data_IF_907947244938
#
_entry.id   IF_907947244938
#
_cell.length_a   1.000
_cell.length_b   1.000
_cell.length_c   1.000
_cell.angle_alpha   90.00
_cell.angle_beta   90.00
_cell.angle_gamma   90.00
#
_symmetry.space_group_name_H-M   'P 1'
#
loop_
_entity.id
_entity.type
_entity.pdbx_description
1 polymer ?
#
# COMPACT_ATOMS: atom_id res chain seq x y z
N UNK A 1 -7.20 -11.44 21.59
CA UNK A 1 -6.58 -10.71 20.84
C UNK A 1 -6.72 -11.39 19.17
N UNK A 2 -7.23 -10.67 18.44
CA UNK A 2 -7.76 -10.52 17.20
C UNK A 2 -6.70 -10.23 15.96
N UNK A 3 -5.56 -9.35 16.33
CA UNK A 3 -5.39 -8.91 15.29
C UNK A 3 -4.10 -8.24 15.63
N UNK A 4 -3.14 -8.86 14.78
CA UNK A 4 -1.51 -8.12 15.16
C UNK A 4 -0.86 -7.16 14.06
N UNK A 5 -0.59 -6.02 14.31
CA UNK A 5 0.15 -5.09 13.37
C UNK A 5 1.70 -5.21 13.55
N UNK A 6 2.51 -5.48 11.87
CA UNK A 6 4.44 -5.18 12.57
C UNK A 6 4.43 -4.19 11.41
N UNK A 7 4.84 -3.12 11.93
CA UNK A 7 4.93 -2.23 11.00
C UNK A 7 6.31 -2.13 10.35
N UNK A 8 7.21 -2.28 10.92
CA UNK A 8 9.10 -2.25 11.04
C UNK A 8 9.69 -3.71 10.35
N UNK A 9 9.00 -4.29 9.47
CA UNK A 9 9.57 -5.93 9.13
C UNK A 9 10.72 -5.32 7.66
N UNK A 10 10.62 -4.48 6.76
CA UNK A 10 11.26 -3.72 6.20
C UNK A 10 12.56 -3.23 6.55
N UNK A 11 12.20 -2.71 7.64
CA UNK A 11 13.58 -2.12 8.39
C UNK A 11 14.25 -2.69 8.96
N UNK A 12 14.51 -4.38 9.09
CA UNK A 12 15.84 -5.12 9.67
C UNK A 12 16.26 -5.39 8.33
N UNK A 13 15.81 -5.44 7.00
CA UNK A 13 16.60 -5.69 6.44
C UNK A 13 16.81 -4.57 4.94
N UNK A 14 16.81 -3.25 5.28
CA UNK A 14 18.00 -2.49 5.10
C UNK A 14 19.10 -2.55 5.03
N UNK A 15 19.82 -3.17 4.54
CA UNK A 15 21.38 -3.10 4.34
C UNK A 15 21.72 -2.71 3.44
N UNK A 16 22.73 -1.80 3.09
CA UNK A 16 23.84 -0.91 1.75
C UNK A 16 24.74 -2.55 1.38
N UNK A 17 25.01 -3.45 1.77
CA UNK A 17 25.85 -4.24 0.51
C UNK A 17 25.21 -5.78 0.17
N UNK A 18 24.60 -5.82 -1.01
CA UNK A 18 24.07 -6.59 -1.70
C UNK A 18 24.96 -8.05 -2.26
N UNK A 19 25.59 -7.80 -1.33
CA UNK A 19 26.33 -9.78 -1.56
C UNK A 19 25.67 -10.47 -1.63
N UNK A 20 25.57 -11.42 -2.74
CA UNK A 20 25.03 -12.77 -2.94
C UNK A 20 24.52 -13.67 -1.66
N UNK A 21 25.49 -13.74 -0.73
CA UNK A 21 25.54 -14.32 0.51
C UNK A 21 24.26 -13.84 1.20
N UNK A 22 24.62 -12.46 1.07
CA UNK A 22 23.42 -11.45 2.19
C UNK A 22 21.99 -11.63 1.40
N UNK A 23 21.62 -12.13 0.30
CA UNK A 23 20.65 -12.12 -0.22
C UNK A 23 19.68 -13.60 -0.12
N UNK A 24 20.62 -14.99 0.19
CA UNK A 24 20.18 -15.75 0.48
C UNK A 24 19.67 -15.35 2.08
N UNK A 25 20.83 -15.47 2.59
CA UNK A 25 20.43 -15.38 4.25
C UNK A 25 19.25 -14.33 4.48
N UNK A 26 18.90 -13.32 3.88
CA UNK A 26 17.64 -12.77 3.94
C UNK A 26 16.44 -13.59 3.55
N UNK A 27 16.70 -13.94 1.99
CA UNK A 27 15.50 -15.26 1.62
C UNK A 27 15.28 -16.36 3.23
N UNK A 28 16.38 -17.00 3.86
CA UNK A 28 16.18 -17.64 5.04
C UNK A 28 15.26 -17.17 5.65
N UNK A 29 15.91 -15.76 6.34
CA UNK A 29 15.35 -15.24 7.10
C UNK A 29 13.41 -15.02 7.29
N UNK A 30 13.48 -14.50 5.66
CA UNK A 30 11.87 -13.87 5.59
C UNK A 30 10.87 -15.44 4.87
N UNK A 31 12.00 -16.55 4.79
CA UNK A 31 11.04 -17.47 5.24
C UNK A 31 10.57 -17.95 6.35
N UNK A 32 11.89 -18.17 7.29
CA UNK A 32 11.30 -18.62 8.65
C UNK A 32 10.30 -17.29 9.75
N UNK A 33 10.45 -16.25 9.42
CA UNK A 33 9.43 -15.27 9.69
C UNK A 33 8.58 -15.55 9.66
N UNK A 34 7.68 -15.49 8.13
CA UNK A 34 6.63 -16.12 7.45
C UNK A 34 6.12 -17.02 8.40
N UNK A 35 6.98 -18.45 8.29
CA UNK A 35 6.36 -19.63 8.49
C UNK A 35 5.71 -19.39 10.03
N UNK A 36 6.24 -18.74 11.13
CA UNK A 36 6.81 -18.63 12.37
C UNK A 36 4.82 -17.60 12.71
N UNK A 37 5.15 -16.50 11.77
CA UNK A 37 3.95 -16.22 11.90
C UNK A 37 2.58 -16.64 10.87
N UNK A 38 2.63 -17.44 10.70
CA UNK A 38 1.60 -18.40 9.58
C UNK A 38 1.05 -19.60 11.09
N UNK A 39 2.20 -20.01 11.48
CA UNK A 39 1.89 -20.99 12.34
C UNK A 39 0.98 -20.26 14.13
N UNK A 40 1.69 -18.69 14.35
CA UNK A 40 1.09 -18.26 14.96
C UNK A 40 -0.29 -17.84 14.95
N UNK A 41 -0.54 -17.35 13.67
CA UNK A 41 -1.94 -17.05 12.74
C UNK A 41 -2.78 -18.04 13.16
N UNK A 42 -2.47 -19.55 12.61
CA UNK A 42 -3.35 -20.80 12.65
C UNK A 42 -3.53 -21.20 14.62
N UNK A 43 -2.91 -20.88 15.03
CA UNK A 43 -2.48 -21.12 16.64
C UNK A 43 -3.49 -21.06 17.42
N UNK A 44 -3.31 -19.39 17.00
CA UNK A 44 -4.08 -18.42 18.13
C UNK A 44 -5.38 -17.43 17.50
N UNK A 45 -5.75 -18.43 15.89
CA UNK A 45 -6.91 -17.93 15.30
C UNK A 45 -6.90 -16.37 14.69
N UNK A 46 -5.83 -16.26 14.73
CA UNK A 46 -5.78 -14.33 14.64
C UNK A 46 -5.58 -13.86 12.94
N UNK A 47 -5.84 -12.61 12.99
CA UNK A 47 -4.88 -11.56 11.75
C UNK A 47 -3.60 -11.62 12.09
N UNK A 48 -2.92 -11.54 10.97
CA UNK A 48 -1.62 -10.70 10.90
C UNK A 48 -1.73 -9.83 9.35
N UNK A 49 -1.17 -8.18 9.88
CA UNK A 49 -0.95 -7.27 9.08
C UNK A 49 0.12 -7.03 9.09
N UNK A 50 0.97 -6.76 8.03
CA UNK A 50 2.54 -6.56 7.74
C UNK A 50 2.24 -5.41 6.80
N UNK A 51 2.94 -4.45 7.29
CA UNK A 51 3.26 -3.19 6.79
C UNK A 51 4.84 -3.02 5.95
N UNK A 52 4.53 -2.83 4.50
CA UNK A 52 6.07 -3.21 4.17
C UNK A 52 6.30 -1.70 3.76
N UNK A 53 7.53 -0.92 3.13
CA UNK A 53 8.05 0.12 2.54
C UNK A 53 8.10 -0.53 0.83
N UNK A 54 8.08 0.65 0.16
CA UNK A 54 8.01 0.68 -1.47
C UNK A 54 9.67 1.51 -1.78
N UNK A 55 10.06 0.56 -2.53
CA UNK A 55 11.45 0.70 -3.73
C UNK A 55 10.88 1.97 -5.12
N UNK A 56 11.85 2.54 -5.41
CA UNK A 56 11.42 3.13 -6.98
C UNK A 56 11.72 2.07 -7.46
N UNK A 57 11.03 2.10 -8.72
CA UNK A 57 11.35 1.78 -10.16
C UNK A 57 12.58 2.17 -10.99
N UNK A 58 13.78 1.99 -11.25
CA UNK A 58 14.24 2.59 -11.62
C UNK A 58 13.87 1.80 -13.37
N UNK A 59 13.95 2.59 -14.77
CA UNK A 59 13.79 2.25 -15.63
C UNK A 59 14.63 1.55 -16.42
N UNK A 60 15.24 -0.11 -16.06
CA UNK A 60 16.18 -0.79 -16.37
C UNK A 60 16.42 -0.87 -18.38
N UNK A 61 16.87 -0.63 -18.69
CA UNK A 61 16.81 -0.66 -19.63
C UNK A 61 16.47 -2.29 -20.53
N UNK A 62 15.33 -2.87 -20.97
CA UNK A 62 15.28 -4.19 -21.38
C UNK A 62 16.09 -4.79 -22.79
N UNK A 63 17.03 -4.99 -22.25
CA UNK A 63 18.01 -5.15 -23.88
C UNK A 63 16.93 -6.48 -24.42
N UNK A 64 16.93 -6.94 -25.52
CA UNK A 64 16.33 -7.47 -26.44
C UNK A 64 16.06 -8.63 -25.74
N UNK A 65 14.65 -9.44 -25.98
CA UNK A 65 14.80 -10.97 -25.28
C UNK A 65 15.72 -11.83 -26.14
N UNK A 66 16.31 -12.51 -25.79
CA UNK A 66 17.04 -13.69 -26.40
C UNK A 66 16.63 -14.88 -25.44
N UNK A 67 16.59 -14.82 -24.45
CA UNK A 67 16.12 -15.85 -23.34
C UNK A 67 13.90 -16.23 -23.12
N UNK A 68 13.91 -17.43 -23.77
CA UNK A 68 12.85 -18.13 -22.77
C UNK A 68 12.71 -17.80 -22.11
N UNK A 69 13.01 -17.57 -20.83
CA UNK A 69 12.51 -17.33 -19.69
C UNK A 69 12.15 -16.01 -19.16
N UNK A 70 11.34 -16.03 -18.32
CA UNK A 70 10.85 -14.65 -18.04
C UNK A 70 11.81 -13.98 -16.94
N UNK A 71 12.19 -12.91 -17.29
CA UNK A 71 13.49 -12.12 -16.01
C UNK A 71 12.70 -12.07 -14.64
N UNK A 72 13.30 -11.81 -13.56
CA UNK A 72 13.19 -11.64 -12.68
C UNK A 72 12.24 -10.71 -12.09
N UNK A 73 12.56 -9.59 -12.90
CA UNK A 73 11.77 -8.27 -12.71
C UNK A 73 10.52 -8.34 -13.82
N UNK A 74 10.20 -9.29 -14.56
CA UNK A 74 9.10 -8.99 -15.52
C UNK A 74 8.04 -9.99 -14.03
N UNK A 75 8.10 -10.88 -13.49
CA UNK A 75 7.67 -11.82 -12.54
C UNK A 75 7.29 -11.00 -11.45
N UNK A 76 8.22 -9.81 -11.17
CA UNK A 76 7.69 -9.50 -9.97
C UNK A 76 7.39 -7.98 -10.05
N UNK A 77 7.08 -8.13 -11.28
CA UNK A 77 5.64 -7.01 -11.68
C UNK A 77 4.00 -7.41 -11.06
N UNK A 78 3.93 -8.33 -11.38
CA UNK A 78 2.72 -9.28 -11.13
C UNK A 78 2.28 -9.31 -9.72
N UNK A 79 3.35 -9.54 -8.67
CA UNK A 79 3.43 -9.38 -7.15
C UNK A 79 3.88 -7.74 -6.27
N UNK A 80 4.48 -7.28 -6.98
CA UNK A 80 5.35 -6.24 -6.30
C UNK A 80 4.63 -4.86 -6.42
N UNK A 81 3.91 -4.70 -7.30
CA UNK A 81 3.51 -3.68 -8.45
C UNK A 81 1.89 -2.94 -8.25
N UNK A 82 1.50 -1.88 -8.07
CA UNK A 82 -0.09 -1.72 -8.62
C UNK A 82 -0.23 -1.45 -10.00
N UNK A 83 -0.65 -2.13 -10.66
CA UNK A 83 -0.79 -1.53 -12.56
C UNK A 83 -2.35 -0.92 -12.71
N UNK A 84 -2.56 0.05 -11.78
CA UNK A 84 -4.21 0.51 -12.26
C UNK A 84 -3.60 1.54 -13.20
N UNK A 85 -3.07 1.87 -13.77
CA UNK A 85 -2.58 2.95 -15.33
C UNK A 85 -2.89 4.49 -14.47
N UNK A 86 -2.74 4.47 -13.53
CA UNK A 86 -2.35 5.95 -12.43
C UNK A 86 -0.88 6.01 -12.07
N UNK A 87 -0.22 5.96 -12.26
CA UNK A 87 1.28 6.08 -12.31
C UNK A 87 1.76 5.42 -10.95
N UNK A 88 0.61 4.32 -10.30
CA UNK A 88 0.92 3.46 -9.39
C UNK A 88 2.22 2.44 -9.71
N UNK A 89 2.68 1.89 -10.87
CA UNK A 89 3.43 1.44 -11.24
C UNK A 89 5.29 1.94 -11.39
N UNK A 90 5.00 2.96 -10.49
CA UNK A 90 6.70 3.39 -10.06
C UNK A 90 7.09 3.06 -8.71
N UNK A 91 6.71 2.23 -8.15
CA UNK A 91 7.23 2.00 -6.85
C UNK A 91 6.52 -0.16 -6.56
N UNK A 92 7.98 -0.31 -6.07
CA UNK A 92 7.65 -1.73 -5.33
C UNK A 92 7.68 -2.05 -4.62
N UNK A 93 7.43 -2.75 -4.12
CA UNK A 93 7.51 -3.97 -2.63
C UNK A 93 9.16 -3.96 -2.10
N UNK A 94 9.38 -3.44 -1.19
CA UNK A 94 10.78 -3.52 -1.03
C UNK A 94 11.20 -5.22 -0.18
N UNK A 95 10.87 -6.10 -0.26
CA UNK A 95 10.71 -7.27 0.45
C UNK A 95 10.61 -8.89 -0.84
N UNK A 96 10.53 -8.44 -2.32
CA UNK A 96 10.81 -9.22 -3.23
C UNK A 96 9.88 -10.27 -3.29
N UNK A 97 10.27 -10.88 -3.97
CA UNK A 97 9.70 -12.28 -4.82
C UNK A 97 8.69 -13.21 -3.29
N UNK A 98 10.47 -13.54 -2.80
CA UNK A 98 10.44 -14.59 -1.80
C UNK A 98 9.32 -14.27 -0.88
N UNK A 99 8.90 -12.50 -0.38
CA UNK A 99 8.19 -12.53 0.38
C UNK A 99 6.70 -12.47 0.33
N UNK A 100 6.88 -11.80 -1.31
CA UNK A 100 5.13 -12.31 -2.16
C UNK A 100 4.62 -13.27 -2.06
N UNK A 101 5.62 -14.42 -2.19
CA UNK A 101 5.11 -15.97 -2.21
C UNK A 101 4.65 -16.47 -0.79
N UNK A 102 5.19 -15.88 0.52
CA UNK A 102 4.31 -16.01 1.45
C UNK A 102 3.51 -15.36 2.04
N UNK A 103 2.40 -14.32 1.32
CA UNK A 103 1.54 -13.88 1.66
C UNK A 103 0.09 -14.49 0.86
N UNK A 104 -0.78 -14.19 1.71
CA UNK A 104 -2.59 -14.56 1.51
C UNK A 104 -2.59 -13.43 0.50
N UNK A 105 -2.83 -12.11 0.77
CA UNK A 105 -3.18 -11.12 -0.07
C UNK A 105 -2.01 -10.07 -0.03
N UNK A 106 -1.83 -8.87 -1.14
CA UNK A 106 -1.08 -7.94 -0.77
C UNK A 106 -1.88 -6.83 -1.33
N UNK A 107 -1.60 -6.19 -0.85
CA UNK A 107 -2.39 -4.52 -0.87
C UNK A 107 -1.83 -3.11 -1.22
N UNK A 108 -1.90 -2.38 -2.14
CA UNK A 108 -0.89 -1.34 -2.10
C UNK A 108 -2.09 0.11 -1.91
N UNK A 109 -1.33 1.03 -1.26
CA UNK A 109 -1.85 1.83 -1.18
C UNK A 109 -1.33 3.20 -1.48
N UNK A 110 -1.93 4.09 -2.96
CA UNK A 110 -0.86 5.02 -3.55
C UNK A 110 -2.00 6.42 -3.10
N UNK A 111 -1.05 7.20 -3.09
CA UNK A 111 -1.27 9.03 -3.23
C UNK A 111 -1.68 9.17 -4.86
N UNK A 112 -2.78 9.36 -5.24
CA UNK A 112 -3.08 9.49 -6.39
C UNK A 112 -3.72 11.12 -7.42
N UNK A 113 -2.62 12.08 -6.63
CA UNK A 113 -2.48 13.28 -6.80
C UNK A 113 -3.97 14.43 -7.03
N UNK A 114 -5.33 13.23 -6.87
CA UNK A 114 -6.76 14.08 -7.09
C UNK A 114 -7.17 14.44 -5.94
N UNK A 115 -7.69 15.75 -5.55
CA UNK A 115 -8.32 16.00 -4.79
C UNK A 115 -10.02 16.63 -4.64
N UNK A 116 -10.37 16.21 -4.34
CA UNK A 116 -11.94 16.44 -4.20
C UNK A 116 -12.72 17.55 -3.12
N UNK A 117 -13.74 17.71 -3.80
CA UNK A 117 -14.30 19.00 -2.80
C UNK A 117 -15.47 17.89 -1.86
N UNK A 118 -15.35 18.10 -0.81
CA UNK A 118 -16.53 17.65 -0.06
C UNK A 118 -17.32 18.90 0.56
N UNK A 119 -18.65 19.15 0.06
CA UNK A 119 -20.08 19.64 0.08
C UNK A 119 -20.24 19.70 1.62
N UNK A 120 -20.48 20.28 2.14
CA UNK A 120 -21.12 21.06 3.72
C UNK A 120 -21.49 20.54 4.86
N UNK A 121 -22.57 19.40 3.69
CA UNK A 121 -23.73 18.57 4.75
C UNK A 121 -23.49 17.46 4.97
N UNK A 122 -22.03 16.92 4.46
CA UNK A 122 -21.44 15.57 5.01
C UNK A 122 -20.41 15.78 6.29
N UNK A 123 -20.03 16.66 6.83
CA UNK A 123 -19.37 17.02 8.69
C UNK A 123 -20.69 16.51 9.16
N UNK A 124 -19.95 15.91 10.12
CA UNK A 124 -20.18 15.35 11.72
C UNK A 124 -20.54 16.90 12.25
N UNK A 125 -21.58 17.21 12.47
CA UNK A 125 -22.03 18.31 12.33
C UNK A 125 -21.39 18.79 14.25
N UNK A 126 -20.63 19.70 14.58
CA UNK A 126 -19.82 20.18 15.87
C UNK A 126 -21.55 21.03 15.96
N UNK A 127 -22.34 20.79 16.70
CA UNK A 127 -23.51 21.59 17.74
C UNK A 127 -22.78 22.91 17.80
N UNK A 128 -23.45 23.88 16.74
CA UNK A 128 -22.91 25.66 16.85
C UNK A 128 -23.92 25.80 18.29
N UNK A 129 -23.30 26.39 19.79
CA UNK A 129 -23.98 27.20 20.15
C UNK A 129 -25.14 28.26 19.66
N UNK A 130 -25.43 28.76 19.86
CA UNK A 130 -26.50 29.75 19.15
C UNK A 130 -25.89 31.17 18.64
N UNK A 131 -26.26 32.09 17.69
CA UNK A 131 -26.35 32.95 17.19
C UNK A 131 -27.12 33.61 15.98
N UNK A 132 -28.27 34.18 15.72
CA UNK A 132 -29.07 34.08 14.58
C UNK A 132 -28.70 35.09 13.68
N UNK A 133 -28.79 34.58 12.37
CA UNK A 133 -29.12 35.34 10.95
C UNK A 133 -28.88 36.77 10.66
N UNK A 134 -27.75 36.59 9.48
CA UNK A 134 -28.33 37.30 8.61
C UNK A 134 -28.00 37.10 7.01
N UNK A 135 -28.82 37.17 6.14
CA UNK A 135 -28.52 36.41 4.84
C UNK A 135 -27.63 37.51 3.79
N UNK A 136 -26.32 36.99 3.36
CA UNK A 136 -26.04 37.28 2.30
C UNK A 136 -25.12 36.04 1.64
N UNK A 137 -25.12 35.54 0.70
CA UNK A 137 -24.40 34.64 0.20
C UNK A 137 -22.98 35.01 -0.22
N UNK A 138 -21.68 35.02 -0.08
CA UNK A 138 -20.73 35.34 -0.32
C UNK A 138 -19.91 34.41 -1.50
N UNK A 139 -19.49 34.55 -2.40
CA UNK A 139 -18.61 33.69 -2.97
C UNK A 139 -17.75 33.27 -2.31
N UNK A 140 -17.17 32.91 -1.35
CA UNK A 140 -16.27 32.33 -0.45
C UNK A 140 -15.40 31.71 -1.80
N UNK A 141 -13.72 32.14 -1.12
CA UNK A 141 -12.91 31.86 -1.91
C UNK A 141 -12.34 30.55 -1.43
N UNK A 142 -12.60 29.12 -2.27
CA UNK A 142 -12.27 28.11 -2.01
C UNK A 142 -10.86 28.34 -1.39
N UNK A 143 -10.77 27.99 0.12
CA UNK A 143 -9.21 27.66 0.91
C UNK A 143 -9.32 26.42 0.41
N UNK A 144 -7.95 26.40 -0.15
CA UNK A 144 -7.31 25.22 -0.14
C UNK A 144 -7.26 24.13 0.87
N UNK A 145 -7.67 24.42 2.16
CA UNK A 145 -7.52 23.59 3.34
C UNK A 145 -8.98 22.99 3.15
N UNK A 146 -10.00 22.89 2.39
CA UNK A 146 -11.23 22.20 2.08
C UNK A 146 -11.55 20.68 0.82
N UNK A 147 -10.04 20.61 0.43
CA UNK A 147 -9.44 19.74 -0.62
C UNK A 147 -9.05 18.59 -0.04
N UNK A 148 -9.94 17.46 -0.07
CA UNK A 148 -9.45 16.18 0.62
C UNK A 148 -8.62 15.36 -0.54
N UNK A 149 -7.54 14.94 0.10
CA UNK A 149 -6.88 14.35 -1.12
C UNK A 149 -7.30 12.60 -1.82
N UNK A 150 -7.36 12.48 -2.66
CA UNK A 150 -7.72 11.03 -2.98
C UNK A 150 -6.66 9.89 -2.82
N UNK A 151 -6.66 8.76 -2.40
CA UNK A 151 -5.88 7.88 -2.35
C UNK A 151 -6.47 6.96 -2.96
N UNK A 152 -5.90 5.92 -3.25
CA UNK A 152 -5.97 4.55 -3.89
C UNK A 152 -5.33 3.45 -3.78
N UNK A 153 -6.34 2.25 -2.86
CA UNK A 153 -6.39 0.90 -2.68
C UNK A 153 -6.71 0.06 -3.67
N UNK A 154 -5.25 -0.79 -3.93
CA UNK A 154 -5.62 -1.59 -5.36
C UNK A 154 -5.03 -3.17 -4.40
N UNK A 155 -6.15 -3.77 -4.34
CA UNK A 155 -5.60 -5.62 -4.40
C UNK A 155 -4.75 -6.04 -5.47
N UNK A 156 -3.37 -6.07 -5.03
CA UNK A 156 -2.44 -6.70 -5.76
C UNK A 156 -2.93 -8.08 -6.55
N UNK A 157 -2.59 -8.67 -5.41
CA UNK A 157 -3.23 -10.21 -5.33
C UNK A 157 -4.03 -10.72 -3.86
N UNK A 158 -4.77 -11.97 -4.00
CA UNK A 158 -5.65 -12.54 -2.91
C UNK A 158 -6.14 -13.68 -2.90
N UNK A 159 -5.96 -14.74 -2.36
CA UNK A 159 -6.27 -16.21 -2.56
C UNK A 159 -7.97 -16.49 -2.07
N UNK A 160 -8.78 -15.11 -1.99
CA UNK A 160 -9.89 -15.36 -1.56
C UNK A 160 -10.63 -14.35 -2.86
N UNK A 161 -10.04 -13.64 -3.00
CA UNK A 161 -10.99 -12.69 -4.37
C UNK A 161 -10.29 -12.26 -5.47
N UNK A 162 -10.85 -11.54 -6.34
CA UNK A 162 -9.84 -11.21 -7.76
C UNK A 162 -9.70 -9.93 -7.33
N UNK A 163 -8.53 -9.26 -8.16
CA UNK A 163 -8.10 -7.93 -7.93
C UNK A 163 -9.01 -7.09 -8.40
N UNK A 164 -9.05 -5.83 -7.33
CA UNK A 164 -9.75 -4.90 -7.18
C UNK A 164 -9.02 -3.80 -6.62
N UNK A 165 -9.72 -3.04 -7.10
CA UNK A 165 -9.09 -1.17 -6.90
C UNK A 165 -10.59 -0.68 -6.13
N UNK A 166 -10.21 0.44 -5.63
CA UNK A 166 -11.00 1.62 -4.55
C UNK A 166 -10.03 2.49 -4.57
N UNK A 167 -11.27 3.97 -4.62
CA UNK A 167 -10.84 5.35 -4.13
C UNK A 167 -11.36 5.57 -2.55
N UNK A 168 -10.24 6.35 -1.97
CA UNK A 168 -10.97 6.69 -0.38
C UNK A 168 -10.26 7.55 -0.04
N UNK A 169 -10.92 8.51 0.69
CA UNK A 169 -10.27 9.30 1.62
C UNK A 169 -9.80 9.36 3.05
N UNK A 170 -8.76 9.70 3.37
CA UNK A 170 -8.59 9.65 4.93
C UNK A 170 -9.16 11.33 5.79
N UNK A 171 -10.17 10.76 6.79
CA UNK A 171 -10.56 12.07 7.45
C UNK A 171 -9.55 12.36 8.84
N UNK A 172 -9.99 13.27 9.90
CA UNK A 172 -9.79 13.47 11.20
C UNK A 172 -9.72 12.39 11.71
N UNK A 173 -10.72 11.84 12.01
CA UNK A 173 -11.25 10.47 12.60
C UNK A 173 -10.51 9.13 11.99
N UNK A 174 -9.72 9.21 10.75
CA UNK A 174 -9.73 7.72 10.28
C UNK A 174 -10.33 7.60 8.60
#
# INVERSE_FOLDING_TARGET
LKLIVIDAITELFHTTNETTQFLVERSRRLSEIATLLHALASKHQIAVLVLNEVSDIFDRNTAPLESVQIDYNEQFRWFGLAESGLGEGRKEATLGLVWSDQLNARIILSRTGRRLYLEESERPRRIPESIPATVTSPIHPISEDQLLLVRRLTVVFSSVCDPASCDYIVTAEG
#
